data_IF_407940640775
#
_entry.id   IF_407940640775
#
_cell.length_a   1.000
_cell.length_b   1.000
_cell.length_c   1.000
_cell.angle_alpha   90.00
_cell.angle_beta   90.00
_cell.angle_gamma   90.00
#
_symmetry.space_group_name_H-M   'P 1'
#
loop_
_entity.id
_entity.type
_entity.pdbx_description
1 polymer ?
#
# COMPACT_ATOMS: atom_id res chain seq x y z
N UNK A 1 3.46 3.32 -2.17
CA UNK A 1 2.34 4.12 -2.53
C UNK A 1 2.60 5.77 -2.81
N UNK A 2 1.56 6.14 -3.47
CA UNK A 2 1.49 7.81 -3.75
C UNK A 2 0.33 8.63 -3.46
N UNK A 3 0.54 9.81 -3.77
CA UNK A 3 -1.08 10.52 -3.50
C UNK A 3 -2.18 10.02 -5.03
N UNK A 4 -3.19 10.29 -4.58
CA UNK A 4 -3.91 9.55 -5.82
C UNK A 4 -3.98 10.15 -7.28
N UNK A 5 -3.21 11.69 -7.10
CA UNK A 5 -3.56 12.44 -8.34
C UNK A 5 -1.95 12.35 -8.91
N UNK A 6 -1.19 11.78 -8.05
CA UNK A 6 0.32 12.04 -8.71
C UNK A 6 0.78 11.03 -10.16
N UNK A 7 1.87 11.23 -10.60
CA UNK A 7 1.90 11.20 -11.56
C UNK A 7 2.85 9.74 -11.72
N UNK A 8 3.24 9.62 -10.88
CA UNK A 8 4.09 8.56 -10.01
C UNK A 8 3.25 7.48 -8.86
N UNK A 9 4.32 6.38 -8.97
CA UNK A 9 3.30 5.85 -7.83
C UNK A 9 2.18 4.28 -8.60
N UNK A 10 2.17 3.55 -7.94
CA UNK A 10 1.26 1.96 -8.48
C UNK A 10 0.14 2.26 -7.82
N UNK A 11 0.14 2.59 -6.19
CA UNK A 11 -1.37 2.64 -5.40
C UNK A 11 -1.55 3.59 -5.10
N UNK A 12 -2.69 4.03 -4.56
CA UNK A 12 -3.55 5.35 -3.71
C UNK A 12 -3.26 4.51 -2.47
N UNK A 13 -3.11 5.80 -1.52
CA UNK A 13 -3.02 5.50 0.07
C UNK A 13 -3.91 4.52 0.65
N UNK A 14 -4.88 3.98 -0.06
CA UNK A 14 -6.06 3.43 0.07
C UNK A 14 -5.56 1.39 -0.71
N UNK A 15 -4.26 1.47 -0.80
CA UNK A 15 -4.07 0.56 -1.04
C UNK A 15 -4.71 0.12 -2.59
N UNK A 16 -5.80 0.43 -3.19
CA UNK A 16 -6.25 0.36 -4.40
C UNK A 16 -5.01 0.66 -5.64
N UNK A 17 -5.26 -0.25 -6.92
CA UNK A 17 -4.22 -0.43 -7.83
C UNK A 17 -4.61 0.75 -8.64
N UNK A 18 -4.08 1.83 -8.75
CA UNK A 18 -4.45 2.89 -10.09
C UNK A 18 -4.50 2.54 -11.47
N UNK A 19 -5.54 3.18 -11.95
CA UNK A 19 -6.44 2.86 -13.32
C UNK A 19 -6.63 1.57 -13.43
N UNK A 20 -6.68 0.60 -12.12
CA UNK A 20 -7.77 -0.71 -12.38
C UNK A 20 -8.78 -0.61 -11.11
N UNK A 21 -10.19 -1.73 -11.85
CA UNK A 21 -11.16 -1.68 -10.69
C UNK A 21 -11.34 -2.88 -10.22
N UNK A 22 -11.33 -3.22 -8.48
CA UNK A 22 -11.59 -4.59 -7.84
C UNK A 22 -10.31 -4.55 -7.32
N UNK A 23 -8.80 -4.38 -7.52
CA UNK A 23 -7.73 -4.71 -7.11
C UNK A 23 -6.83 -3.77 -6.52
N UNK A 24 -6.02 -4.71 -5.21
CA UNK A 24 -5.71 -4.05 -3.99
C UNK A 24 -4.28 -4.93 -3.67
N UNK A 25 -2.88 -4.27 -3.71
CA UNK A 25 -1.79 -4.73 -3.32
C UNK A 25 -1.30 -4.48 -1.91
N UNK A 26 -1.02 -5.44 -1.18
CA UNK A 26 -1.06 -5.15 0.04
C UNK A 26 0.28 -6.68 0.53
N UNK A 27 1.42 -5.71 0.71
CA UNK A 27 3.00 -6.19 0.75
C UNK A 27 3.75 -5.24 0.91
N UNK A 28 4.85 -5.66 0.78
CA UNK A 28 6.09 -4.65 1.28
C UNK A 28 6.07 -3.37 -0.42
N UNK A 29 5.82 -4.35 -1.47
CA UNK A 29 6.22 -3.51 -2.74
C UNK A 29 5.13 -2.07 -2.36
N UNK A 30 3.96 -1.61 -1.57
CA UNK A 30 3.68 -0.45 -1.96
C UNK A 30 4.38 0.47 -0.76
N UNK A 31 5.59 0.05 0.20
CA UNK A 31 5.82 0.80 1.22
C UNK A 31 7.02 1.82 0.34
N UNK A 32 6.96 3.25 0.75
CA UNK A 32 7.65 4.17 -0.33
C UNK A 32 8.75 4.52 -0.32
N UNK A 33 9.51 3.97 0.65
CA UNK A 33 10.80 4.05 1.54
C UNK A 33 10.99 2.72 1.63
N UNK A 34 12.10 1.98 2.04
CA UNK A 34 12.68 0.74 3.44
C UNK A 34 12.14 1.54 4.72
N UNK A 35 11.77 1.15 5.69
CA UNK A 35 11.67 1.35 7.12
C UNK A 35 13.09 1.24 7.48
N UNK A 36 13.53 1.50 8.73
CA UNK A 36 14.54 1.82 9.45
C UNK A 36 14.40 0.67 10.42
N UNK A 37 14.74 -0.96 10.02
CA UNK A 37 14.37 -2.40 10.67
C UNK A 37 13.73 -3.00 9.61
N UNK A 38 13.67 -4.43 10.41
CA UNK A 38 13.42 -5.57 9.52
C UNK A 38 11.73 -5.09 8.93
N UNK A 39 11.62 -5.30 7.72
CA UNK A 39 10.69 -5.04 6.80
C UNK A 39 9.09 -5.86 7.51
N UNK A 40 9.32 -6.72 8.32
CA UNK A 40 8.16 -7.83 9.37
C UNK A 40 7.45 -7.19 9.68
N UNK A 41 7.36 -5.73 10.65
CA UNK A 41 6.39 -5.48 11.42
C UNK A 41 6.23 -4.72 10.58
N UNK A 42 6.53 -3.55 9.52
CA UNK A 42 5.50 -2.77 8.20
C UNK A 42 4.86 -3.13 7.80
N UNK A 43 5.39 -4.53 7.50
CA UNK A 43 4.29 -5.37 6.38
C UNK A 43 3.08 -5.65 7.26
N UNK A 44 3.19 -6.38 8.54
CA UNK A 44 1.67 -6.54 9.36
C UNK A 44 1.10 -5.46 9.77
N UNK A 45 1.84 -3.73 9.83
CA UNK A 45 1.01 -2.83 9.67
C UNK A 45 0.38 -2.66 8.91
N UNK A 46 0.53 -2.48 7.73
CA UNK A 46 0.23 -2.05 6.71
C UNK A 46 -1.31 -3.20 6.26
N UNK A 47 -0.76 -4.42 6.42
CA UNK A 47 -1.74 -5.47 5.99
C UNK A 47 -2.83 -5.70 7.40
N UNK A 48 -2.82 -4.78 8.37
CA UNK A 48 -3.41 -4.89 9.53
C UNK A 48 -4.87 -3.78 8.92
N UNK A 49 -3.87 -2.48 8.51
CA UNK A 49 -4.71 -1.32 8.04
C UNK A 49 -6.23 -1.86 6.71
N UNK A 50 -4.89 -2.99 5.76
CA UNK A 50 -5.76 -3.08 4.36
C UNK A 50 -6.81 -3.60 4.77
N UNK A 51 -7.06 -4.68 5.92
CA UNK A 51 -7.89 -5.65 6.73
C UNK A 51 -8.79 -4.82 6.79
N UNK A 52 -8.97 -3.59 7.42
CA UNK A 52 -10.06 -2.42 7.84
C UNK A 52 -10.26 -1.82 6.65
N UNK A 53 -9.78 -1.24 5.48
CA UNK A 53 -9.97 -0.85 4.52
C UNK A 53 -11.09 -1.49 3.70
N UNK A 54 -10.89 -3.35 3.72
CA UNK A 54 -11.44 -3.97 2.94
C UNK A 54 -12.54 -4.66 3.39
N UNK A 55 -12.56 -4.66 4.61
CA UNK A 55 -14.40 -5.04 5.36
C UNK A 55 -15.69 -3.70 4.80
#
# INVERSE_FOLDING_TARGET
MSARDADWGVVDPDLKLKKAAGVRVVDASVLPYVPAGHTQAAVYAIAERAASLIK
#
